data_IF_852591021468
#
_entry.id   IF_852591021468
#
_cell.length_a   1.000
_cell.length_b   1.000
_cell.length_c   1.000
_cell.angle_alpha   90.00
_cell.angle_beta   90.00
_cell.angle_gamma   90.00
#
_symmetry.space_group_name_H-M   'P 1'
#
loop_
_entity.id
_entity.type
_entity.pdbx_description
1 polymer ?
#
# COMPACT_ATOMS: atom_id res chain seq x y z
N UNK A 1 0.91 66.83 -10.49
CA UNK A 1 0.70 65.39 -11.56
C UNK A 1 1.57 64.63 -11.31
N UNK A 2 3.01 64.40 -11.24
CA UNK A 2 4.14 63.75 -11.33
C UNK A 2 3.54 62.68 -9.62
N UNK A 3 3.42 63.47 -8.34
CA UNK A 3 3.21 63.10 -7.31
C UNK A 3 2.24 61.61 -7.80
N UNK A 4 0.58 62.52 -8.27
CA UNK A 4 -0.49 61.67 -8.68
C UNK A 4 -0.25 60.34 -9.28
N UNK A 5 0.76 60.49 -10.09
CA UNK A 5 1.44 59.29 -11.22
C UNK A 5 1.98 58.62 -10.23
N UNK A 6 2.88 58.94 -9.37
CA UNK A 6 4.30 58.00 -8.24
C UNK A 6 2.62 57.13 -7.29
N UNK A 7 2.05 57.78 -6.83
CA UNK A 7 1.22 57.36 -6.09
C UNK A 7 -0.09 56.40 -6.55
N UNK A 8 -0.38 56.66 -8.32
CA UNK A 8 -1.00 55.72 -8.88
C UNK A 8 -0.03 54.35 -9.59
N UNK A 9 1.51 54.06 -9.74
CA UNK A 9 1.42 53.03 -9.97
C UNK A 9 2.77 52.60 -8.80
N UNK A 10 2.33 52.56 -7.41
CA UNK A 10 2.42 52.32 -6.19
C UNK A 10 1.62 51.34 -5.83
N UNK A 11 0.06 51.85 -6.38
CA UNK A 11 -0.93 51.44 -5.83
C UNK A 11 -1.05 50.33 -6.71
N UNK A 12 -0.72 50.28 -8.24
CA UNK A 12 -1.05 49.74 -9.29
C UNK A 12 0.18 48.40 -9.05
N UNK A 13 1.01 48.42 -8.62
CA UNK A 13 2.21 47.36 -8.21
C UNK A 13 1.55 46.23 -7.20
N UNK A 14 1.24 46.94 -6.44
CA UNK A 14 0.86 46.38 -5.48
C UNK A 14 -0.81 45.30 -5.36
N UNK A 15 -1.67 45.87 -6.64
CA UNK A 15 -2.71 45.17 -6.93
C UNK A 15 -1.99 43.85 -7.95
N UNK A 16 -1.08 44.19 -8.55
CA UNK A 16 -0.62 43.40 -9.84
C UNK A 16 0.26 42.17 -8.70
N UNK A 17 0.56 42.37 -7.38
CA UNK A 17 1.13 41.50 -7.15
C UNK A 17 0.41 40.38 -6.76
N UNK A 18 -0.94 41.38 -5.54
CA UNK A 18 -1.82 40.03 -5.34
C UNK A 18 -2.43 39.10 -6.07
N UNK A 19 -2.94 39.60 -7.05
CA UNK A 19 -3.30 38.85 -8.89
C UNK A 19 -2.36 37.70 -8.64
N UNK A 20 -0.77 38.04 -8.84
CA UNK A 20 -0.05 36.68 -9.41
C UNK A 20 -0.10 35.89 -7.93
N UNK A 21 -0.15 36.41 -6.88
CA UNK A 21 -0.19 35.44 -5.66
C UNK A 21 -1.18 34.80 -5.68
N UNK A 22 -2.82 35.31 -5.96
CA UNK A 22 -3.80 34.53 -5.82
C UNK A 22 -3.74 33.81 -7.20
N UNK A 23 -3.47 33.79 -8.17
CA UNK A 23 -3.46 32.97 -9.56
C UNK A 23 -2.40 32.04 -9.22
N UNK A 24 -1.61 32.02 -8.15
CA UNK A 24 -0.67 31.10 -8.31
C UNK A 24 -1.59 29.77 -6.97
N UNK A 25 -1.67 30.19 -5.93
CA UNK A 25 -2.87 29.70 -5.15
C UNK A 25 -4.10 29.18 -5.77
N UNK A 26 -4.90 29.58 -7.11
CA UNK A 26 -5.58 28.77 -7.71
C UNK A 26 -5.19 27.68 -8.82
N UNK A 27 -3.88 28.09 -9.15
CA UNK A 27 -3.00 26.95 -9.95
C UNK A 27 -2.91 25.71 -8.84
N UNK A 28 -2.24 25.95 -6.99
CA UNK A 28 -1.74 25.06 -6.31
C UNK A 28 -3.30 24.12 -6.04
N UNK A 29 -4.19 25.36 -5.94
CA UNK A 29 -5.53 24.49 -5.33
C UNK A 29 -6.04 23.58 -6.54
N UNK A 30 -5.83 23.62 -7.98
CA UNK A 30 -6.28 22.97 -9.29
C UNK A 30 -5.41 21.65 -8.99
N UNK A 31 -4.23 22.21 -8.98
CA UNK A 31 -3.17 20.71 -9.01
C UNK A 31 -3.60 19.71 -7.32
N UNK A 32 -4.03 20.26 -6.60
CA UNK A 32 -4.48 19.32 -5.09
C UNK A 32 -5.71 18.97 -5.54
N UNK A 33 -6.49 19.65 -6.57
CA UNK A 33 -8.06 18.56 -6.63
C UNK A 33 -7.68 17.54 -7.57
N UNK A 34 -6.62 18.12 -8.55
CA UNK A 34 -6.58 16.81 -9.51
C UNK A 34 -6.19 15.07 -8.70
N UNK A 35 -4.88 15.64 -7.94
CA UNK A 35 -4.10 14.58 -7.46
C UNK A 35 -5.58 14.12 -6.24
N UNK A 36 -6.20 14.85 -5.93
CA UNK A 36 -7.38 13.83 -4.75
C UNK A 36 -8.33 13.40 -5.62
N UNK A 37 -8.51 13.67 -6.77
CA UNK A 37 -9.44 13.24 -8.28
C UNK A 37 -8.94 12.04 -8.08
N UNK A 38 -7.58 11.78 -8.49
CA UNK A 38 -6.64 10.84 -8.86
C UNK A 38 -6.58 9.94 -7.78
N UNK A 39 -6.34 10.12 -6.27
CA UNK A 39 -6.70 8.84 -5.82
C UNK A 39 -8.25 8.62 -5.23
N UNK A 40 -8.73 9.13 -6.04
CA UNK A 40 -10.12 8.75 -5.69
C UNK A 40 -10.49 7.88 -6.44
N UNK A 41 -10.49 7.79 -7.66
CA UNK A 41 -10.65 7.15 -8.32
C UNK A 41 -9.66 5.62 -8.52
N UNK A 42 -8.09 5.79 -7.70
CA UNK A 42 -7.84 4.47 -7.36
C UNK A 42 -8.10 3.46 -6.58
N UNK A 43 -8.55 4.78 -5.64
CA UNK A 43 -9.01 4.11 -3.97
C UNK A 43 -10.90 3.60 -4.30
N UNK A 44 -11.13 4.35 -5.51
CA UNK A 44 -12.59 3.55 -5.77
C UNK A 44 -12.83 1.97 -6.32
N UNK A 45 -11.11 1.95 -7.36
CA UNK A 45 -10.73 0.66 -7.71
C UNK A 45 -10.50 -0.69 -6.65
N UNK A 46 -9.45 -0.25 -5.96
CA UNK A 46 -9.27 -0.84 -4.77
C UNK A 46 -10.36 -1.45 -3.96
N UNK A 47 -11.72 -0.36 -3.61
CA UNK A 47 -12.55 -0.66 -2.81
C UNK A 47 -13.44 -2.02 -4.00
N UNK A 48 -13.73 -1.64 -5.26
CA UNK A 48 -14.73 -3.09 -6.04
C UNK A 48 -13.57 -4.09 -6.13
N UNK A 49 -12.40 -4.34 -6.45
CA UNK A 49 -11.87 -5.59 -6.19
C UNK A 49 -11.87 -6.28 -4.72
N UNK A 50 -11.66 -5.34 -4.13
CA UNK A 50 -11.70 -6.46 -2.39
C UNK A 50 -12.96 -6.85 -2.20
N UNK A 51 -14.07 -5.90 -2.67
CA UNK A 51 -15.82 -6.29 -3.03
C UNK A 51 -15.92 -7.56 -3.93
N UNK A 52 -15.09 -7.91 -5.10
CA UNK A 52 -15.13 -8.50 -6.10
C UNK A 52 -14.78 -10.38 -5.06
N UNK A 53 -15.13 -11.31 -5.90
CA UNK A 53 -15.33 -12.77 -5.58
C UNK A 53 -13.68 -13.00 -5.85
N UNK A 54 -12.49 -12.56 -6.77
CA UNK A 54 -11.78 -13.06 -6.84
C UNK A 54 -10.87 -12.81 -5.67
N UNK A 55 -10.94 -11.81 -5.02
CA UNK A 55 -10.49 -11.10 -3.55
C UNK A 55 -10.92 -12.23 -2.39
N UNK A 56 -12.78 -12.40 -2.49
CA UNK A 56 -13.05 -13.47 -1.51
C UNK A 56 -12.60 -14.74 -1.36
N UNK A 57 -11.81 -15.44 -2.88
CA UNK A 57 -11.65 -16.51 -2.90
C UNK A 57 -10.21 -16.40 -2.98
N UNK A 58 -9.31 -15.39 -3.28
CA UNK A 58 -7.86 -15.33 -3.36
C UNK A 58 -7.64 -15.96 -1.22
N UNK A 59 -8.49 -14.47 -0.73
CA UNK A 59 -8.33 -14.66 0.53
C UNK A 59 -8.68 -15.70 1.52
N UNK A 60 -10.15 -16.66 0.73
CA UNK A 60 -10.20 -18.19 1.19
C UNK A 60 -8.64 -19.10 1.49
N UNK A 61 -8.61 -19.00 -0.49
CA UNK A 61 -6.95 -20.15 -0.22
C UNK A 61 -5.78 -19.37 0.60
N UNK A 62 -5.38 -18.10 0.45
CA UNK A 62 -3.93 -17.90 1.02
C UNK A 62 -4.45 -17.67 2.78
N UNK A 63 -5.63 -17.50 3.48
CA UNK A 63 -5.95 -17.30 4.95
C UNK A 63 -6.41 -18.58 5.43
N UNK A 64 -7.27 -19.45 4.74
CA UNK A 64 -8.31 -20.48 5.15
C UNK A 64 -8.21 -21.39 4.83
N UNK A 65 -6.90 -21.88 3.85
CA UNK A 65 -6.15 -22.88 2.86
C UNK A 65 -7.89 -23.84 2.31
N UNK A 66 -8.93 -22.69 1.92
CA UNK A 66 -10.14 -23.29 1.27
C UNK A 66 -9.67 -23.74 0.01
N UNK A 67 -10.79 -24.30 -0.94
CA UNK A 67 -10.57 -24.85 -2.55
C UNK A 67 -12.23 -24.91 -2.58
N UNK A 68 -12.16 -24.79 -4.03
CA UNK A 68 -13.49 -24.99 -4.69
C UNK A 68 -14.09 -25.77 -4.58
N UNK A 69 -15.20 -26.71 -4.34
CA UNK A 69 -15.43 -28.07 -4.57
C UNK A 69 -15.36 -28.54 -5.93
N UNK A 70 -14.60 -29.88 -6.21
CA UNK A 70 -14.69 -30.36 -6.73
C UNK A 70 -12.84 -30.21 -7.31
N UNK A 71 -12.00 -29.29 -6.76
CA UNK A 71 -10.52 -28.83 -7.16
C UNK A 71 -9.78 -30.08 -6.52
N UNK A 72 -9.03 -30.86 -7.01
CA UNK A 72 -7.80 -31.39 -7.03
C UNK A 72 -6.58 -30.75 -5.82
N UNK A 73 -5.78 -31.08 -5.13
CA UNK A 73 -5.12 -30.66 -4.20
C UNK A 73 -3.55 -31.31 -4.64
N UNK A 74 -2.60 -30.78 -5.35
CA UNK A 74 -1.39 -31.26 -5.44
C UNK A 74 -0.31 -30.92 -4.46
N UNK A 75 0.14 -31.92 -3.51
CA UNK A 75 1.05 -31.27 -2.01
C UNK A 75 2.31 -31.77 -2.89
N UNK A 76 2.85 -31.02 -3.19
CA UNK A 76 4.83 -31.51 -3.86
C UNK A 76 5.71 -31.75 -2.50
N UNK A 77 5.72 -32.87 -2.12
CA UNK A 77 6.37 -33.28 -1.21
C UNK A 77 8.19 -33.48 -1.96
N UNK A 78 9.38 -32.33 -1.27
CA UNK A 78 10.31 -32.37 -2.05
C UNK A 78 10.73 -34.23 -1.08
N UNK A 79 11.37 -34.93 -2.67
CA UNK A 79 12.05 -36.16 -2.56
C UNK A 79 13.31 -36.26 -1.42
N UNK A 80 12.73 -35.89 -0.42
CA UNK A 80 14.26 -36.61 0.99
C UNK A 80 14.19 -38.17 0.71
N UNK A 81 14.42 -38.90 0.12
CA UNK A 81 14.80 -40.00 -0.47
C UNK A 81 14.74 -40.68 1.14
N UNK A 82 13.78 -41.39 1.76
CA UNK A 82 13.99 -42.86 1.94
C UNK A 82 15.53 -43.41 2.02
N UNK A 83 15.95 -43.51 2.89
CA UNK A 83 17.16 -44.74 2.61
C UNK A 83 17.64 -44.92 4.16
N UNK A 84 17.21 -45.72 4.62
CA UNK A 84 17.95 -46.65 5.24
C UNK A 84 18.66 -46.34 6.34
N UNK A 85 18.02 -46.32 7.69
CA UNK A 85 18.71 -46.99 9.28
C UNK A 85 20.61 -46.34 9.49
N UNK A 86 20.95 -45.09 9.78
CA UNK A 86 21.53 -44.78 10.83
C UNK A 86 21.15 -43.45 11.85
N UNK A 87 21.64 -43.86 12.46
CA UNK A 87 21.54 -43.43 14.13
C UNK A 87 20.71 -41.99 14.95
N UNK A 88 20.01 -42.34 15.83
CA UNK A 88 19.00 -41.50 16.64
C UNK A 88 19.92 -40.41 16.76
N UNK A 89 20.40 -38.95 15.97
CA UNK A 89 20.35 -37.52 16.51
C UNK A 89 19.58 -36.81 17.18
N UNK A 90 19.92 -37.24 18.62
CA UNK A 90 19.02 -36.39 20.04
C UNK A 90 19.14 -35.18 19.79
N UNK A 91 17.22 -34.80 19.28
CA UNK A 91 16.61 -33.90 18.99
C UNK A 91 17.24 -32.27 20.09
N UNK A 92 17.47 -31.33 19.32
CA UNK A 92 18.00 -29.93 19.93
C UNK A 92 16.93 -29.55 21.37
N UNK A 93 15.80 -30.12 21.16
CA UNK A 93 14.76 -30.30 22.34
C UNK A 93 14.90 -30.98 23.90
N UNK A 94 15.81 -31.96 23.26
CA UNK A 94 16.35 -33.41 24.49
C UNK A 94 17.71 -32.80 25.51
N UNK A 95 18.15 -32.32 24.49
CA UNK A 95 19.48 -30.95 25.07
C UNK A 95 18.90 -30.29 25.68
N UNK A 96 17.87 -29.21 25.77
CA UNK A 96 16.99 -28.15 26.24
C UNK A 96 16.06 -28.55 27.38
N UNK A 97 15.90 -29.81 27.49
CA UNK A 97 15.14 -30.18 28.77
C UNK A 97 16.02 -30.41 29.77
N UNK A 98 17.37 -31.14 29.46
CA UNK A 98 18.19 -31.54 31.00
C UNK A 98 18.94 -30.55 31.24
N UNK A 99 18.97 -29.11 30.40
CA UNK A 99 19.46 -27.96 30.87
C UNK A 99 18.39 -27.45 32.38
N UNK A 100 17.63 -27.79 31.80
CA UNK A 100 16.27 -26.84 32.58
C UNK A 100 15.86 -27.93 34.29
N UNK A 101 16.55 -28.89 34.04
CA UNK A 101 16.33 -29.84 35.30
C UNK A 101 17.04 -30.21 36.04
N UNK A 102 17.75 -28.49 36.43
CA UNK A 102 18.49 -28.82 37.59
C UNK A 102 18.79 -27.51 39.02
#
# INVERSE_FOLDING_TARGET
>A
MVLAIIFLSLTNWKIYQRKANLNEKIAELQGEISVLEERKIELSGLISYVQSDDYVEQVARDQLNMKRPGEEVVVIQDDKKDSGDKEREVGWWEKLKSIFSK
#
